data_IF_379309202847
#
_entry.id   IF_379309202847
#
_cell.length_a   1.000
_cell.length_b   1.000
_cell.length_c   1.000
_cell.angle_alpha   90.00
_cell.angle_beta   90.00
_cell.angle_gamma   90.00
#
_symmetry.space_group_name_H-M   'P 1'
#
loop_
_entity.id
_entity.type
_entity.pdbx_description
1 polymer ?
#
# COMPACT_ATOMS: atom_id res chain seq x y z
N UNK A 1 6.44 -31.51 -26.95
CA UNK A 1 4.86 -30.13 -27.33
C UNK A 1 5.27 -28.54 -26.44
N UNK A 2 5.30 -27.52 -26.88
CA UNK A 2 6.02 -26.46 -26.31
C UNK A 2 4.46 -25.80 -25.74
N UNK A 3 4.12 -26.06 -24.53
CA UNK A 3 2.42 -24.95 -24.50
C UNK A 3 3.25 -23.41 -23.95
N UNK A 4 2.92 -22.88 -25.31
CA UNK A 4 2.22 -21.67 -25.44
C UNK A 4 1.44 -21.51 -24.51
N UNK A 5 1.42 -20.78 -23.56
CA UNK A 5 0.36 -20.35 -22.76
C UNK A 5 1.07 -18.58 -23.16
N UNK A 6 0.56 -17.53 -24.13
CA UNK A 6 0.25 -16.21 -24.19
C UNK A 6 -1.38 -15.69 -23.60
N UNK A 7 -0.37 -15.96 -22.22
CA UNK A 7 -1.30 -15.26 -21.15
C UNK A 7 -1.80 -13.85 -21.10
N UNK A 8 -3.07 -13.54 -21.70
CA UNK A 8 -3.51 -12.00 -21.86
C UNK A 8 -3.42 -12.21 -20.24
N UNK A 9 -2.18 -11.43 -19.40
CA UNK A 9 -2.41 -11.15 -18.20
C UNK A 9 -2.88 -9.76 -18.41
N UNK A 10 -4.17 -9.84 -17.89
CA UNK A 10 -4.82 -8.59 -17.15
C UNK A 10 -3.98 -7.90 -16.80
N UNK A 11 -4.31 -6.49 -17.01
CA UNK A 11 -3.59 -5.63 -16.11
C UNK A 11 -4.15 -5.73 -14.21
N UNK A 12 -3.21 -6.07 -13.15
CA UNK A 12 -4.00 -5.29 -12.24
C UNK A 12 -4.72 -3.84 -11.97
N UNK A 13 -5.55 -4.02 -11.08
CA UNK A 13 -6.62 -3.25 -10.53
C UNK A 13 -6.04 -2.00 -9.78
N UNK A 14 -4.87 -2.40 -9.44
CA UNK A 14 -3.99 -1.23 -8.79
C UNK A 14 -3.35 -0.95 -9.70
N UNK A 15 -2.63 -1.42 -10.46
CA UNK A 15 -1.58 -0.63 -11.89
C UNK A 15 -2.69 0.45 -12.61
N UNK A 16 -3.91 -0.38 -12.74
CA UNK A 16 -4.84 0.04 -13.52
C UNK A 16 -4.84 1.86 -13.05
N UNK A 17 -5.61 2.08 -11.32
CA UNK A 17 -5.88 3.07 -10.55
C UNK A 17 -4.32 4.20 -10.79
N UNK A 18 -3.06 3.82 -10.59
CA UNK A 18 -2.19 4.72 -10.68
C UNK A 18 -2.00 5.52 -12.04
N UNK A 19 -1.78 4.12 -13.45
CA UNK A 19 -2.13 4.50 -14.30
C UNK A 19 -2.95 5.50 -14.89
N UNK A 20 -4.22 5.62 -14.45
CA UNK A 20 -5.28 6.57 -14.29
C UNK A 20 -4.86 7.78 -13.84
N UNK A 21 -4.73 7.94 -12.67
CA UNK A 21 -3.87 8.83 -12.42
C UNK A 21 -3.31 9.54 -13.03
N UNK A 22 -2.23 9.21 -13.87
CA UNK A 22 -1.35 9.85 -15.16
C UNK A 22 -1.89 10.22 -15.91
N UNK A 23 -2.87 9.38 -16.30
CA UNK A 23 -3.55 10.03 -17.77
C UNK A 23 -4.66 11.38 -17.69
N UNK A 24 -4.96 12.09 -16.46
CA UNK A 24 -5.23 12.68 -15.84
C UNK A 24 -4.32 14.10 -15.28
N UNK A 25 -2.95 13.49 -15.61
CA UNK A 25 -1.58 14.21 -15.51
C UNK A 25 -1.59 15.01 -14.04
N UNK A 26 -1.63 13.97 -13.51
CA UNK A 26 -1.06 14.05 -11.70
C UNK A 26 -0.72 12.39 -11.41
N UNK A 27 0.03 12.79 -10.03
CA UNK A 27 0.68 11.32 -9.79
C UNK A 27 -0.41 10.89 -8.64
N UNK A 28 -0.57 9.60 -8.58
CA UNK A 28 -1.71 9.11 -7.89
C UNK A 28 -1.05 9.15 -6.07
N UNK A 29 -2.37 9.14 -5.93
CA UNK A 29 -2.52 9.17 -4.09
C UNK A 29 -2.89 7.87 -3.57
N UNK A 30 -1.95 7.44 -2.75
CA UNK A 30 -2.38 6.03 -1.88
C UNK A 30 -2.14 6.04 -0.06
N UNK A 31 -3.60 6.88 0.19
CA UNK A 31 -3.37 7.52 2.02
C UNK A 31 -3.41 5.93 2.21
N UNK A 32 -2.95 5.29 3.67
CA UNK A 32 -3.05 4.36 4.23
C UNK A 32 -3.81 4.75 5.47
N UNK A 33 -4.83 3.73 6.07
CA UNK A 33 -5.69 4.08 7.30
C UNK A 33 -5.97 2.79 8.14
N UNK A 34 -4.78 2.72 9.43
CA UNK A 34 -5.42 1.55 10.37
C UNK A 34 -6.97 1.38 10.34
N UNK A 35 -7.05 -0.19 9.98
CA UNK A 35 -8.61 -0.25 10.25
C UNK A 35 -9.11 0.17 12.18
N UNK A 36 -9.96 0.61 12.18
CA UNK A 36 -10.75 0.62 13.36
C UNK A 36 -9.97 2.37 13.74
N UNK A 37 -9.47 3.05 13.16
CA UNK A 37 -8.88 4.32 13.58
C UNK A 37 -9.77 5.50 12.98
N UNK A 38 -9.98 6.15 13.84
CA UNK A 38 -9.68 6.50 15.57
C UNK A 38 -10.10 5.62 16.50
N UNK A 39 -11.63 4.87 16.03
CA UNK A 39 -12.40 4.13 16.41
C UNK A 39 -13.18 3.28 15.64
N UNK A 40 -13.91 2.03 15.88
CA UNK A 40 -15.09 1.12 14.60
C UNK A 40 -15.53 1.96 14.43
N UNK A 41 -16.71 2.92 14.86
CA UNK A 41 -17.55 3.57 14.14
C UNK A 41 -16.90 4.59 13.15
N UNK A 42 -15.86 5.92 13.55
CA UNK A 42 -15.58 7.02 12.86
C UNK A 42 -15.09 6.27 11.33
N UNK A 43 -13.97 4.79 12.22
CA UNK A 43 -13.12 4.17 10.95
C UNK A 43 -13.55 4.24 9.27
N UNK A 44 -15.20 4.20 9.36
CA UNK A 44 -15.93 3.87 7.70
C UNK A 44 -16.26 5.20 7.77
N UNK A 45 -16.25 6.20 8.25
CA UNK A 45 -16.77 7.49 7.83
C UNK A 45 -15.51 8.37 7.60
N UNK A 46 -14.44 7.99 8.00
CA UNK A 46 -13.11 8.79 7.13
C UNK A 46 -12.37 8.16 5.96
N UNK A 47 -12.85 6.62 5.97
CA UNK A 47 -12.42 5.59 4.51
C UNK A 47 -13.54 6.08 3.29
N UNK A 48 -14.95 6.53 4.05
CA UNK A 48 -15.70 7.15 2.48
C UNK A 48 -14.70 8.73 2.56
N UNK A 49 -14.49 9.46 3.55
CA UNK A 49 -14.04 10.40 3.33
C UNK A 49 -12.43 10.35 2.47
N UNK A 50 -11.88 9.57 2.96
CA UNK A 50 -10.48 9.31 2.26
C UNK A 50 -10.87 9.33 0.51
N UNK A 51 -11.50 8.46 0.06
CA UNK A 51 -12.23 7.81 -0.90
C UNK A 51 -12.73 9.28 -1.53
N UNK A 52 -13.69 9.87 -1.13
CA UNK A 52 -14.14 11.03 -1.55
C UNK A 52 -13.31 12.28 -1.86
N UNK A 53 -11.53 12.45 -1.11
CA UNK A 53 -11.18 13.27 -1.06
C UNK A 53 -10.38 12.69 -2.94
N UNK A 54 -10.75 11.99 -3.48
CA UNK A 54 -9.89 11.87 -5.01
C UNK A 54 -8.83 10.34 -4.46
N UNK A 55 -8.78 9.58 -3.66
CA UNK A 55 -7.69 8.86 -3.18
C UNK A 55 -7.73 7.53 -4.83
N UNK A 56 -6.82 7.30 -5.24
CA UNK A 56 -6.56 6.46 -5.79
C UNK A 56 -6.78 5.14 -5.55
N UNK A 57 -5.90 4.64 -4.54
CA UNK A 57 -5.57 3.02 -3.84
C UNK A 57 -6.02 3.79 -2.26
N UNK A 58 -6.66 2.99 -1.90
CA UNK A 58 -6.75 3.12 -0.17
C UNK A 58 -5.96 1.86 0.38
N UNK A 59 -4.47 1.94 1.29
CA UNK A 59 -4.20 1.06 1.89
C UNK A 59 -4.88 0.83 3.35
N UNK A 60 -5.39 0.14 3.93
CA UNK A 60 -6.01 -0.48 4.99
C UNK A 60 -5.05 -1.39 5.62
N UNK A 61 -4.27 -0.88 6.96
CA UNK A 61 -3.61 -1.52 7.87
C UNK A 61 -4.85 -2.51 8.89
N UNK A 62 -4.18 -3.44 8.61
CA UNK A 62 -4.68 -4.99 9.38
C UNK A 62 -4.00 -4.83 10.75
N UNK A 63 -4.58 -4.65 11.62
CA UNK A 63 -4.07 -4.72 13.01
C UNK A 63 -3.35 -5.28 13.64
N UNK A 64 -2.11 -5.74 14.14
CA UNK A 64 -1.29 -6.79 14.57
C UNK A 64 -0.61 -6.11 16.21
N UNK A 65 -0.43 -7.18 16.93
CA UNK A 65 0.20 -6.96 17.94
C UNK A 65 1.85 -6.59 18.13
N UNK A 66 2.50 -7.30 16.86
CA UNK A 66 4.31 -7.07 16.85
C UNK A 66 4.63 -6.14 15.62
N UNK A 67 4.34 -4.98 15.17
CA UNK A 67 4.26 -4.75 13.58
C UNK A 67 5.73 -3.62 13.72
N UNK A 68 6.34 -4.48 13.38
CA UNK A 68 7.90 -4.48 13.08
C UNK A 68 8.35 -3.31 12.22
N UNK A 69 7.51 -2.67 11.03
CA UNK A 69 7.91 -2.38 10.10
C UNK A 69 7.43 -0.74 10.47
N UNK A 70 6.00 -0.98 11.40
CA UNK A 70 5.20 0.26 11.42
C UNK A 70 6.14 1.39 12.29
N UNK A 71 5.84 2.55 12.03
CA UNK A 71 6.11 4.23 13.24
C UNK A 71 4.87 3.87 14.15
N UNK A 72 5.94 4.70 15.42
CA UNK A 72 5.07 4.55 16.76
C UNK A 72 3.40 5.07 16.51
N UNK A 73 3.47 6.19 15.73
CA UNK A 73 1.27 6.29 15.42
C UNK A 73 0.77 5.30 14.95
N UNK A 74 1.34 4.49 14.19
CA UNK A 74 0.86 3.41 13.04
C UNK A 74 0.76 2.64 14.16
N UNK A 75 2.06 1.83 14.98
CA UNK A 75 1.73 0.97 15.77
C UNK A 75 0.77 1.21 17.23
N UNK A 76 0.50 2.44 17.49
CA UNK A 76 -0.25 2.99 18.67
C UNK A 76 -1.55 2.71 18.41
N UNK A 77 -1.93 3.08 16.77
CA UNK A 77 -3.17 2.72 16.15
C UNK A 77 -3.28 1.32 16.07
N UNK A 78 -2.75 0.58 15.75
CA UNK A 78 -2.69 -0.83 15.93
C UNK A 78 -3.23 -1.55 17.19
N UNK A 79 -2.44 -1.18 17.88
CA UNK A 79 -2.48 -1.93 19.33
C UNK A 79 -4.18 -1.03 19.85
N UNK A 80 -4.49 -0.14 19.70
CA UNK A 80 -5.54 0.21 20.07
C UNK A 80 -6.71 -0.14 19.28
N UNK A 81 -6.76 -0.71 18.38
CA UNK A 81 -7.56 -0.73 17.55
C UNK A 81 -7.84 -2.23 18.18
N UNK A 82 -6.49 -2.98 17.93
CA UNK A 82 -6.80 -4.71 18.79
C UNK A 82 -7.72 -4.79 19.79
N UNK A 83 -7.81 -3.57 20.74
CA UNK A 83 -8.14 -3.65 22.03
C UNK A 83 -9.42 -3.27 21.82
N UNK A 84 -9.79 -2.85 21.04
CA UNK A 84 -11.57 -2.65 20.73
C UNK A 84 -12.20 -3.94 19.68
N UNK A 85 -11.09 -4.89 19.44
CA UNK A 85 -12.00 -6.01 18.52
C UNK A 85 -11.92 -5.62 17.61
N UNK A 86 -11.27 -5.24 16.61
CA UNK A 86 -11.06 -5.00 15.37
C UNK A 86 -10.43 -6.65 14.56
N UNK A 87 -10.55 -7.33 13.83
CA UNK A 87 -9.77 -8.11 13.68
C UNK A 87 -10.36 -8.27 11.97
N UNK A 88 -8.93 -9.13 11.06
CA UNK A 88 -9.13 -9.09 10.05
C UNK A 88 -10.71 -9.69 9.19
N UNK A 89 -11.58 -10.59 10.10
CA UNK A 89 -12.65 -10.90 9.99
C UNK A 89 -13.67 -9.58 9.75
N UNK A 90 -13.54 -8.90 10.96
CA UNK A 90 -14.17 -7.40 10.72
C UNK A 90 -14.03 -6.31 9.99
N UNK A 91 -12.72 -6.49 9.62
CA UNK A 91 -12.38 -5.59 8.50
C UNK A 91 -13.34 -6.04 6.81
N UNK A 92 -13.33 -7.50 7.16
CA UNK A 92 -13.51 -8.09 5.57
C UNK A 92 -15.37 -8.05 5.36
N UNK A 93 -15.84 -8.03 6.46
CA UNK A 93 -17.48 -8.28 6.49
C UNK A 93 -17.75 -6.84 6.58
N UNK A 94 -16.76 -5.77 6.92
CA UNK A 94 -17.28 -4.58 6.99
C UNK A 94 -17.13 -3.94 5.54
N UNK A 95 -15.97 -3.98 4.75
CA UNK A 95 -15.84 -4.06 3.40
C UNK A 95 -16.71 -4.44 2.12
N UNK A 96 -16.81 -5.78 2.30
CA UNK A 96 -18.33 -6.79 1.70
C UNK A 96 -19.09 -5.77 2.07
N UNK A 97 -20.04 -5.52 3.18
CA UNK A 97 -21.76 -4.45 3.26
C UNK A 97 -20.99 -3.06 2.54
N UNK A 98 -19.62 -3.05 2.26
CA UNK A 98 -19.71 -1.53 1.14
C UNK A 98 -19.07 -1.76 -0.17
N UNK A 99 -19.66 -2.89 -0.61
CA UNK A 99 -18.77 -3.30 -2.11
C UNK A 99 -19.28 -2.74 -2.89
N UNK A 100 -18.75 -1.49 -3.79
CA UNK A 100 -18.87 -0.92 -5.04
C UNK A 100 -19.23 0.63 -4.49
N UNK A 101 -18.97 0.64 -3.21
CA UNK A 101 -19.29 2.59 -2.29
C UNK A 101 -17.81 2.92 -3.10
N UNK A 102 -16.53 2.40 -3.25
CA UNK A 102 -15.51 3.13 -3.27
C UNK A 102 -14.92 3.38 -4.68
N UNK A 103 -14.73 4.58 -5.04
CA UNK A 103 -13.98 4.65 -6.47
C UNK A 103 -12.61 4.07 -6.16
N UNK A 104 -11.71 4.74 -5.20
CA UNK A 104 -10.32 3.91 -5.13
C UNK A 104 -10.36 2.41 -4.98
N UNK A 105 -9.49 1.98 -5.49
CA UNK A 105 -9.12 0.49 -5.19
C UNK A 105 -8.34 0.02 -3.72
N UNK A 106 -8.79 -0.97 -3.21
CA UNK A 106 -8.56 -1.41 -1.69
C UNK A 106 -7.32 -2.73 -1.59
N UNK A 107 -6.26 -2.10 -1.10
CA UNK A 107 -5.21 -3.20 -0.13
C UNK A 107 -5.60 -3.20 0.98
N UNK A 108 -4.98 -4.46 1.16
CA UNK A 108 -4.73 -5.13 2.70
C UNK A 108 -3.42 -5.14 3.10
N UNK A 109 -3.14 -4.08 3.98
CA UNK A 109 -1.15 -4.02 4.52
C UNK A 109 -1.66 -4.39 5.85
N UNK A 110 -0.76 -5.89 6.08
CA UNK A 110 -0.89 -6.45 7.35
C UNK A 110 0.46 -7.85 7.17
N UNK A 111 0.45 -8.08 7.99
CA UNK A 111 1.83 -9.27 8.56
C UNK A 111 1.48 -10.84 7.93
N UNK A 112 2.57 -11.13 8.16
CA UNK A 112 2.62 -12.43 7.37
C UNK A 112 1.49 -13.84 8.58
N UNK A 113 1.95 -13.28 9.79
CA UNK A 113 0.84 -14.29 10.60
C UNK A 113 -0.17 -13.92 10.46
N UNK A 114 -0.79 -12.77 10.45
CA UNK A 114 -2.09 -12.82 10.93
C UNK A 114 -2.92 -13.42 9.43
N UNK A 115 -2.61 -13.31 8.67
CA UNK A 115 -3.16 -13.57 7.30
C UNK A 115 -3.43 -15.08 6.98
N UNK A 116 -1.88 -15.65 7.56
CA UNK A 116 -1.66 -17.18 7.43
C UNK A 116 -2.71 -17.94 8.28
N UNK A 117 -2.93 -17.08 9.68
CA UNK A 117 -3.68 -18.10 10.27
C UNK A 117 -5.38 -18.07 10.43
N UNK A 118 -5.69 -16.97 9.25
CA UNK A 118 -6.56 -16.38 8.49
C UNK A 118 -6.93 -17.82 7.18
N UNK A 119 -6.18 -18.16 7.41
CA UNK A 119 -6.36 -19.13 5.69
C UNK A 119 -6.34 -18.60 4.67
N UNK A 120 -4.91 -18.67 3.82
CA UNK A 120 -4.65 -18.07 2.67
C UNK A 120 -6.00 -17.90 1.23
N UNK A 121 -6.03 -19.42 1.08
CA UNK A 121 -7.30 -19.10 0.31
C UNK A 121 -8.35 -18.63 0.45
N UNK A 122 -9.05 -18.91 1.93
CA UNK A 122 -10.13 -18.38 2.30
C UNK A 122 -10.35 -16.74 2.46
N UNK A 123 -8.85 -16.22 2.75
CA UNK A 123 -8.19 -15.00 3.18
C UNK A 123 -8.45 -14.31 1.14
N UNK A 124 -8.34 -15.37 0.53
CA UNK A 124 -7.84 -14.69 -1.00
C UNK A 124 -9.67 -14.60 -1.61
N UNK A 125 -10.73 -15.30 -0.99
CA UNK A 125 -11.86 -15.70 -1.54
C UNK A 125 -12.53 -14.35 -0.99
N UNK A 126 -12.79 -14.49 0.22
CA UNK A 126 -13.32 -13.54 1.63
C UNK A 126 -12.94 -12.14 1.03
N UNK A 127 -11.73 -11.92 0.57
CA UNK A 127 -11.27 -10.34 -0.12
C UNK A 127 -11.77 -9.90 -0.64
N UNK A 128 -11.38 -10.66 -2.17
CA UNK A 128 -12.07 -10.71 -3.24
C UNK A 128 -13.74 -10.64 -3.56
N UNK A 129 -14.08 -11.33 -2.75
CA UNK A 129 -16.09 -10.56 -2.25
C UNK A 129 -16.07 -9.17 -1.60
N UNK A 130 -15.44 -9.13 -0.78
CA UNK A 130 -15.01 -7.84 -0.24
C UNK A 130 -14.53 -6.65 -1.13
N UNK A 131 -14.34 -6.52 -2.11
CA UNK A 131 -14.05 -5.62 -3.09
C UNK A 131 -12.38 -5.15 -3.26
N UNK A 132 -11.22 -6.35 -2.64
CA UNK A 132 -9.95 -6.01 -2.04
C UNK A 132 -9.46 -6.27 -3.28
N UNK A 133 -8.38 -5.53 -4.00
CA UNK A 133 -7.86 -5.25 -5.12
C UNK A 133 -6.29 -6.08 -4.93
N UNK A 134 -5.81 -5.96 -3.67
CA UNK A 134 -4.05 -6.46 -3.55
C UNK A 134 -3.59 -6.57 -1.67
N UNK A 135 -2.33 -6.89 -1.49
CA UNK A 135 -1.86 -6.76 -0.39
C UNK A 135 -0.70 -6.27 -0.57
N UNK A 136 -0.55 -5.81 0.47
CA UNK A 136 0.79 -5.61 0.82
C UNK A 136 1.44 -5.92 2.21
N UNK A 137 2.66 -6.84 2.49
CA UNK A 137 3.13 -7.86 2.98
C UNK A 137 4.81 -7.56 3.90
N UNK A 138 4.96 -6.53 4.62
CA UNK A 138 6.30 -5.89 4.45
C UNK A 138 7.00 -7.36 4.97
N UNK A 139 6.78 -8.05 5.83
CA UNK A 139 7.55 -9.05 6.72
C UNK A 139 7.60 -10.49 5.61
N UNK A 140 7.03 -10.39 4.70
CA UNK A 140 6.88 -11.45 3.27
C UNK A 140 8.55 -11.74 2.53
N UNK A 141 9.28 -12.32 2.83
CA UNK A 141 10.57 -12.92 1.79
C UNK A 141 9.40 -13.33 0.43
N UNK A 142 10.53 -13.08 -0.73
CA UNK A 142 10.55 -13.40 -2.11
C UNK A 142 9.72 -14.85 -2.27
N UNK A 143 10.68 -15.75 -1.19
CA UNK A 143 11.36 -17.27 -1.21
C UNK A 143 9.77 -17.88 -0.32
N UNK A 144 8.85 -17.00 0.27
CA UNK A 144 7.99 -17.64 1.45
C UNK A 144 6.49 -16.87 0.42
N UNK A 145 6.82 -15.86 -0.32
CA UNK A 145 5.72 -15.39 -1.17
C UNK A 145 4.68 -16.56 -1.91
N UNK A 146 5.45 -17.22 -2.50
CA UNK A 146 4.75 -18.59 -3.49
C UNK A 146 3.32 -19.10 -3.36
N UNK A 147 3.46 -18.95 -1.82
CA UNK A 147 2.26 -19.39 -1.20
C UNK A 147 0.67 -18.37 -1.10
N UNK A 148 1.39 -17.30 -0.87
CA UNK A 148 0.58 -16.11 -1.21
C UNK A 148 -0.26 -15.85 -2.26
N UNK A 149 0.72 -16.09 -3.11
CA UNK A 149 0.50 -15.63 -4.99
C UNK A 149 -0.35 -16.93 -5.31
N UNK A 150 0.08 -18.18 -4.96
CA UNK A 150 -1.14 -19.76 -5.63
C UNK A 150 -2.15 -19.03 -4.60
N UNK A 151 -2.77 -18.61 -3.75
CA UNK A 151 -4.06 -18.38 -3.42
C UNK A 151 -4.06 -17.23 -4.06
N UNK A 152 -3.88 -15.98 -4.22
CA UNK A 152 -4.08 -14.63 -4.52
C UNK A 152 -4.36 -14.30 -6.25
N UNK A 153 -3.63 -15.38 -6.58
CA UNK A 153 -3.53 -15.54 -8.51
C UNK A 153 -4.80 -15.82 -9.10
N UNK A 154 -5.41 -16.74 -8.04
CA UNK A 154 -6.67 -17.12 -8.97
C UNK A 154 -7.58 -16.03 -8.73
N UNK A 155 -7.74 -15.50 -8.18
CA UNK A 155 -8.84 -13.98 -7.49
C UNK A 155 -8.20 -12.90 -7.66
N UNK A 156 -7.29 -12.91 -9.02
CA UNK A 156 -6.91 -11.72 -9.47
C UNK A 156 -6.51 -10.90 -8.03
N UNK A 157 -6.04 -11.10 -6.96
CA UNK A 157 -5.65 -10.10 -6.25
C UNK A 157 -3.84 -9.61 -5.91
N UNK A 158 -3.68 -8.71 -6.26
CA UNK A 158 -2.28 -8.42 -6.39
C UNK A 158 -1.45 -8.77 -5.19
N UNK A 159 -0.51 -9.31 -5.03
CA UNK A 159 0.40 -9.18 -4.01
C UNK A 159 2.09 -8.15 -4.45
N UNK A 160 2.02 -6.98 -3.59
CA UNK A 160 2.74 -6.02 -3.99
C UNK A 160 4.13 -6.03 -3.42
N UNK A 161 5.00 -6.04 -4.50
CA UNK A 161 6.51 -5.81 -4.20
C UNK A 161 7.13 -5.15 -3.64
N UNK A 162 7.63 -5.29 -2.39
CA UNK A 162 8.48 -4.12 -1.45
C UNK A 162 9.97 -3.74 -1.52
N UNK A 163 10.99 -3.01 -1.79
CA UNK A 163 11.69 -2.39 -2.33
C UNK A 163 12.11 -1.18 -1.24
N UNK A 164 13.91 -1.54 -1.14
CA UNK A 164 14.12 -0.91 0.23
C UNK A 164 15.56 0.02 -0.61
N UNK A 165 16.09 0.83 0.01
CA UNK A 165 17.63 1.20 -0.30
C UNK A 165 18.58 0.50 0.06
N UNK A 166 18.35 -1.03 0.70
CA UNK A 166 19.22 -1.52 0.90
C UNK A 166 19.23 -3.01 0.27
N UNK A 167 17.95 -3.23 -0.78
CA UNK A 167 17.90 -4.26 -2.13
C UNK A 167 18.35 -3.71 -3.28
N UNK A 168 19.26 -4.71 -3.38
CA UNK A 168 20.13 -4.96 -4.64
C UNK A 168 19.26 -4.58 -5.95
N UNK A 169 20.42 -4.25 -7.18
CA UNK A 169 19.49 -4.66 -8.49
C UNK A 169 19.06 -5.88 -8.68
N UNK A 170 20.30 -6.93 -8.26
CA UNK A 170 20.34 -8.19 -8.61
C UNK A 170 18.46 -8.81 -7.79
N UNK A 171 18.63 -8.65 -6.32
CA UNK A 171 17.65 -8.51 -5.94
C UNK A 171 16.25 -8.10 -6.69
N UNK A 172 16.28 -7.36 -6.68
CA UNK A 172 14.86 -6.58 -7.76
C UNK A 172 14.71 -6.99 -9.34
N UNK A 173 15.82 -7.57 -9.72
CA UNK A 173 15.73 -8.69 -11.09
C UNK A 173 14.80 -10.01 -10.63
N UNK A 174 15.23 -10.78 -9.80
CA UNK A 174 14.35 -12.11 -8.65
C UNK A 174 13.04 -11.53 -8.95
N UNK A 175 12.83 -10.10 -7.86
CA UNK A 175 11.38 -10.02 -7.80
C UNK A 175 10.47 -9.46 -9.26
N UNK A 176 11.40 -8.91 -10.54
CA UNK A 176 10.49 -8.78 -11.58
C UNK A 176 8.96 -9.64 -12.09
N UNK A 177 9.92 -11.19 -12.10
CA UNK A 177 9.24 -12.05 -12.75
C UNK A 177 7.49 -12.02 -11.88
N UNK A 178 7.90 -11.56 -10.92
CA UNK A 178 6.60 -11.93 -9.88
C UNK A 178 5.97 -10.58 -9.37
N UNK A 179 6.80 -9.42 -10.29
CA UNK A 179 5.92 -8.08 -9.43
C UNK A 179 4.63 -7.85 -10.58
N UNK A 180 3.55 -7.39 -10.03
CA UNK A 180 2.21 -7.05 -10.86
C UNK A 180 2.06 -5.31 -9.58
N UNK A 181 0.78 -4.90 -10.13
CA UNK A 181 0.43 -3.75 -9.75
C UNK A 181 1.17 -2.74 -9.54
N UNK A 182 1.64 -2.47 -8.68
CA UNK A 182 3.10 -1.06 -8.53
C UNK A 182 4.14 -2.12 -7.51
N UNK A 183 5.11 -1.28 -7.60
CA UNK A 183 6.08 -1.29 -6.62
C UNK A 183 6.38 -0.25 -5.45
N UNK A 184 6.00 -0.96 -4.42
CA UNK A 184 6.40 -0.47 -3.02
C UNK A 184 7.76 -0.02 -2.38
N UNK A 185 8.15 1.36 -2.77
CA UNK A 185 10.07 1.88 -2.60
C UNK A 185 9.41 2.23 -1.13
N UNK A 186 9.94 1.40 0.07
CA UNK A 186 9.82 1.96 1.22
C UNK A 186 11.47 2.58 1.61
N UNK A 187 11.07 4.04 2.12
CA UNK A 187 12.15 4.98 2.86
C UNK A 187 12.57 4.42 4.29
N UNK A 188 13.60 3.69 4.73
CA UNK A 188 13.90 3.51 5.45
C UNK A 188 14.29 4.98 6.42
N UNK A 189 13.48 5.75 7.18
CA UNK A 189 13.70 6.36 8.56
C UNK A 189 14.70 6.07 9.11
N UNK A 190 16.46 5.64 9.28
CA UNK A 190 17.23 5.14 9.77
C UNK A 190 17.24 5.74 10.96
N UNK A 191 17.11 4.55 12.23
CA UNK A 191 16.98 4.68 13.15
C UNK A 191 18.97 4.74 13.95
N UNK A 192 19.60 5.27 12.66
CA UNK A 192 21.02 4.68 12.81
C UNK A 192 22.02 6.24 12.54
N UNK A 193 22.13 7.34 13.27
CA UNK A 193 22.46 8.78 14.35
C UNK A 193 23.66 9.09 13.46
N UNK A 194 23.43 8.66 12.15
CA UNK A 194 24.11 9.58 10.81
C UNK A 194 23.35 10.26 10.31
N UNK A 195 23.68 11.68 9.25
CA UNK A 195 23.13 12.51 8.51
C UNK A 195 23.28 11.79 7.36
N UNK A 196 22.26 10.69 6.99
CA UNK A 196 21.87 10.28 5.72
C UNK A 196 21.24 10.86 5.05
N UNK A 197 22.05 11.69 3.43
CA UNK A 197 20.65 12.57 3.15
C UNK A 197 19.76 11.59 2.48
N UNK A 198 18.42 11.77 3.18
CA UNK A 198 17.57 11.01 2.88
C UNK A 198 16.94 10.93 1.71
N UNK A 199 17.26 12.32 1.04
CA UNK A 199 17.04 12.89 -0.46
C UNK A 199 17.59 11.93 -1.78
N UNK A 200 18.97 11.79 -1.26
CA UNK A 200 20.23 11.14 -2.08
C UNK A 200 19.68 9.62 -2.05
N UNK A 201 19.36 8.81 -1.15
CA UNK A 201 19.02 8.07 -0.99
C UNK A 201 17.90 7.03 -1.62
N UNK A 202 16.53 8.09 -2.10
CA UNK A 202 15.72 8.02 -1.77
C UNK A 202 15.86 7.65 -3.53
N UNK A 203 16.47 8.90 -4.13
CA UNK A 203 16.76 8.95 -5.43
C UNK A 203 17.48 7.93 -6.40
N UNK A 204 18.50 7.54 -5.53
CA UNK A 204 19.13 6.39 -5.87
C UNK A 204 18.53 5.27 -6.12
N UNK A 205 17.66 4.55 -5.14
CA UNK A 205 16.78 3.59 -4.79
C UNK A 205 15.48 3.80 -5.92
N UNK A 206 15.21 5.09 -6.57
CA UNK A 206 14.28 5.17 -7.43
C UNK A 206 14.72 4.83 -8.25
N UNK A 207 15.90 5.50 -8.95
CA UNK A 207 16.61 4.94 -10.23
C UNK A 207 16.57 3.50 -10.54
N UNK A 208 17.47 2.72 -9.24
CA UNK A 208 17.20 1.78 -9.39
C UNK A 208 16.24 0.61 -9.91
N UNK A 209 15.33 1.06 -9.13
CA UNK A 209 13.67 0.51 -9.23
C UNK A 209 13.71 0.57 -10.39
N UNK A 210 13.14 1.76 -11.23
CA UNK A 210 12.96 2.26 -12.39
C UNK A 210 13.72 1.34 -13.53
N UNK A 211 14.99 1.10 -13.34
CA UNK A 211 15.77 0.51 -14.29
C UNK A 211 15.65 -0.97 -14.87
N UNK A 212 14.93 -1.43 -13.46
CA UNK A 212 14.41 -2.69 -13.10
C UNK A 212 12.72 -3.09 -13.77
N UNK A 213 12.08 -2.59 -13.00
CA UNK A 213 10.78 -3.01 -13.31
C UNK A 213 9.62 -1.94 -14.25
N UNK A 214 8.85 -2.40 -14.57
CA UNK A 214 7.96 -2.22 -15.77
C UNK A 214 6.86 -1.78 -15.36
N UNK A 215 6.35 -1.69 -14.13
CA UNK A 215 4.98 -1.45 -13.47
C UNK A 215 4.97 0.10 -12.84
N UNK A 216 4.39 0.70 -12.45
CA UNK A 216 4.48 2.09 -11.52
C UNK A 216 5.43 2.06 -10.48
N UNK A 217 5.76 2.97 -9.98
CA UNK A 217 6.70 2.99 -8.43
C UNK A 217 5.87 3.99 -7.47
N UNK A 218 5.30 3.42 -6.55
CA UNK A 218 5.01 4.38 -5.49
C UNK A 218 5.96 4.69 -4.54
N UNK A 219 6.39 5.81 -3.45
CA UNK A 219 7.02 5.66 -2.44
C UNK A 219 6.45 6.22 -1.25
N UNK A 220 6.72 5.48 -0.12
CA UNK A 220 6.38 5.98 1.37
C UNK A 220 7.36 6.04 1.87
N UNK A 221 7.19 7.25 2.71
CA UNK A 221 8.88 7.87 2.94
C UNK A 221 7.80 9.27 4.08
N UNK A 222 7.15 9.02 4.88
CA UNK A 222 6.95 9.93 6.10
C UNK A 222 6.38 11.41 5.44
N UNK A 223 5.81 11.58 4.02
CA UNK A 223 5.42 12.29 3.00
C UNK A 223 4.86 13.24 4.21
N UNK A 224 4.46 14.44 3.55
CA UNK A 224 3.72 16.00 4.79
C UNK A 224 3.09 16.24 3.70
N UNK A 225 4.07 16.77 2.70
CA UNK A 225 3.74 18.03 1.65
C UNK A 225 4.45 17.35 0.51
N UNK A 226 3.42 17.49 -0.74
CA UNK A 226 3.81 16.77 -2.45
C UNK A 226 4.76 17.98 -2.82
N UNK A 227 5.65 18.76 -1.95
CA UNK A 227 6.89 19.68 -2.28
C UNK A 227 8.43 18.61 -2.22
N UNK A 228 7.53 17.87 -1.06
CA UNK A 228 8.98 16.77 -1.01
C UNK A 228 9.07 16.09 -2.05
N UNK A 229 8.04 15.86 -2.98
CA UNK A 229 8.30 15.02 -4.07
C UNK A 229 8.90 15.78 -5.25
N UNK A 230 8.47 17.15 -5.37
CA UNK A 230 8.78 17.77 -6.05
C UNK A 230 10.32 18.13 -6.49
N UNK A 231 10.92 18.17 -5.05
CA UNK A 231 12.52 18.31 -4.85
C UNK A 231 13.18 17.39 -5.03
N UNK A 232 12.71 15.81 -5.41
CA UNK A 232 13.36 14.95 -5.77
C UNK A 232 13.62 15.10 -8.06
N UNK A 233 14.62 14.50 -8.16
CA UNK A 233 14.95 14.68 -9.48
C UNK A 233 13.94 14.42 -10.33
N UNK A 234 13.80 14.59 -11.64
CA UNK A 234 12.73 14.39 -12.32
C UNK A 234 12.67 12.54 -12.52
N UNK A 235 13.95 12.07 -12.59
CA UNK A 235 13.81 10.66 -13.20
C UNK A 235 13.76 9.42 -12.08
N UNK A 236 13.74 10.32 -10.82
CA UNK A 236 13.36 9.56 -9.59
C UNK A 236 11.99 10.18 -8.49
N UNK A 237 11.40 10.67 -9.29
CA UNK A 237 9.95 10.87 -8.85
C UNK A 237 8.79 9.72 -8.80
N UNK A 238 8.42 9.41 -7.67
CA UNK A 238 7.42 8.32 -8.09
C UNK A 238 6.12 8.44 -9.01
N UNK A 239 5.66 7.60 -9.36
CA UNK A 239 4.30 7.28 -10.24
C UNK A 239 2.96 7.47 -9.08
N UNK A 240 3.44 7.41 -7.81
CA UNK A 240 2.75 7.61 -6.81
C UNK A 240 2.90 7.85 -5.39
N UNK A 241 2.45 8.37 -4.53
CA UNK A 241 2.40 8.54 -3.19
C UNK A 241 1.97 8.19 -2.02
N UNK A 242 2.78 7.52 -1.07
CA UNK A 242 1.84 6.93 -0.17
C UNK A 242 2.03 7.73 0.92
N UNK A 243 0.73 7.76 1.54
CA UNK A 243 0.47 8.71 3.23
C UNK A 243 0.24 8.11 4.16
N UNK A 244 0.69 8.35 5.10
CA UNK A 244 0.39 6.98 6.01
C UNK A 244 0.73 7.93 7.25
N UNK A 245 1.62 8.10 8.09
CA UNK A 245 1.77 8.84 9.66
C UNK A 245 1.27 10.00 9.63
N UNK A 246 1.33 10.73 8.32
CA UNK A 246 0.97 12.27 8.52
C UNK A 246 -0.66 12.57 8.06
N UNK A 247 -1.30 11.68 8.08
CA UNK A 247 -2.58 11.46 7.69
C UNK A 247 -3.08 10.97 9.14
N UNK A 248 -2.50 9.80 9.70
CA UNK A 248 -3.22 9.86 11.19
C UNK A 248 -2.98 10.58 11.87
N UNK A 249 -1.89 11.48 11.74
CA UNK A 249 -1.77 12.57 12.93
C UNK A 249 -3.04 13.33 12.14
N UNK A 250 -3.03 14.36 11.28
CA UNK A 250 -4.07 15.20 10.89
C UNK A 250 -5.46 14.14 11.50
N UNK A 251 -5.89 12.99 11.60
CA UNK A 251 -7.35 12.79 12.13
C UNK A 251 -7.29 12.74 12.99
N UNK A 252 -6.27 12.05 13.67
CA UNK A 252 -5.81 12.08 15.38
C UNK A 252 -6.09 13.82 16.05
N UNK A 253 -6.45 14.50 15.51
CA UNK A 253 -6.37 16.23 15.64
C UNK A 253 -7.55 16.44 15.67
N UNK A 254 -8.08 15.68 14.41
CA UNK A 254 -9.66 15.76 14.88
C UNK A 254 -9.74 16.53 13.26
N UNK A 255 -9.42 16.46 12.50
CA UNK A 255 -8.90 17.52 11.31
C UNK A 255 -9.52 16.43 10.36
N UNK A 256 -10.58 16.95 9.42
CA UNK A 256 -11.20 16.05 8.17
C UNK A 256 -10.01 15.20 6.85
N UNK A 257 -9.18 14.68 6.89
CA UNK A 257 -8.95 13.73 5.79
C UNK A 257 -9.31 13.99 4.61
N UNK A 258 -10.40 14.65 3.90
CA UNK A 258 -10.37 15.27 2.76
C UNK A 258 -9.11 17.17 2.70
N UNK A 259 -9.55 17.13 3.85
CA UNK A 259 -8.11 18.75 3.77
C UNK A 259 -7.06 18.10 3.23
N UNK A 260 -6.46 17.23 4.23
CA UNK A 260 -5.22 16.85 4.02
C UNK A 260 -4.70 16.09 2.60
N UNK A 261 -5.83 15.30 2.31
CA UNK A 261 -5.79 14.53 0.99
C UNK A 261 -5.58 16.02 -0.31
N UNK A 262 -6.67 16.86 0.07
CA UNK A 262 -6.89 18.06 -0.99
C UNK A 262 -5.63 18.36 -1.56
N UNK A 263 -4.75 18.72 -0.85
CA UNK A 263 -2.95 19.24 -1.17
C UNK A 263 -2.42 18.43 -2.24
N UNK A 264 -3.19 16.67 -1.94
CA UNK A 264 -2.00 16.21 -2.57
C UNK A 264 -2.91 15.69 -4.44
N UNK A 265 -4.09 15.82 -4.11
CA UNK A 265 -5.32 15.31 -5.16
C UNK A 265 -5.71 16.73 -6.23
N UNK A 266 -5.33 18.05 -5.36
CA UNK A 266 -5.78 18.84 -6.46
C UNK A 266 -7.60 19.29 -6.08
N UNK A 267 -8.19 18.69 -5.14
CA UNK A 267 -9.63 18.83 -4.85
C UNK A 267 -10.14 19.69 -3.89
#
# INVERSE_FOLDING_TARGET
KPHLSMNNMQKSPLQEAVERAHALGRRAVIPFITAGFPDKESFWTHLERIDGAGADIIEIGVPFSDPVADGPLIEQASRDALARGVSLKWILDGLKARKGRFFAKLALMGYVNPFYQYGLERLALDAAEAGVSGFIVPDMPLEESGIFRDAFDPHGLTLVTLVAPNTSVERMREYKPHTSGFVYVVSVLGTTGGKVDLTQSVTETMRRARAVFDVPLALGFGLQTPDQLDALPEDARPDAAVLGSALLRHIAEGKDAAEFLGKWTGK
#
